data_IF_697251485464
#
_entry.id   IF_697251485464
#
_cell.length_a   1.000
_cell.length_b   1.000
_cell.length_c   1.000
_cell.angle_alpha   90.00
_cell.angle_beta   90.00
_cell.angle_gamma   90.00
#
_symmetry.space_group_name_H-M   'P 1'
#
loop_
_entity.id
_entity.type
_entity.pdbx_description
1 polymer ?
#
# COMPACT_ATOMS: atom_id res chain seq x y z
N UNK A 1 55.20 -31.45 -63.10
CA UNK A 1 55.15 -30.09 -63.42
C UNK A 1 54.80 -29.33 -62.75
N UNK A 2 55.55 -28.75 -61.40
CA UNK A 2 56.40 -27.99 -61.30
C UNK A 2 55.81 -26.55 -60.81
N UNK A 3 55.06 -25.93 -59.59
CA UNK A 3 56.43 -25.15 -58.79
C UNK A 3 55.69 -23.72 -59.31
N UNK A 4 56.08 -22.78 -58.08
CA UNK A 4 56.14 -21.81 -57.83
C UNK A 4 54.93 -20.76 -56.82
N UNK A 5 54.96 -20.22 -56.10
CA UNK A 5 55.82 -19.54 -55.37
C UNK A 5 54.64 -17.92 -55.38
N UNK A 6 54.43 -17.11 -54.66
CA UNK A 6 54.91 -16.00 -53.70
C UNK A 6 54.15 -15.71 -53.06
N UNK A 7 55.13 -15.46 -51.42
CA UNK A 7 54.38 -14.93 -49.92
C UNK A 7 54.58 -13.07 -50.36
N UNK A 8 53.43 -12.90 -50.05
CA UNK A 8 53.86 -11.14 -49.55
C UNK A 8 53.19 -10.98 -48.03
N UNK A 9 54.49 -10.76 -47.40
CA UNK A 9 54.39 -10.33 -46.33
C UNK A 9 54.14 -8.77 -46.21
N UNK A 10 53.01 -8.78 -45.53
CA UNK A 10 53.00 -7.34 -45.44
C UNK A 10 52.63 -6.83 -43.44
N UNK A 11 53.50 -6.16 -42.99
CA UNK A 11 53.82 -6.18 -41.41
C UNK A 11 53.20 -4.76 -41.27
N UNK A 12 52.08 -4.39 -40.83
CA UNK A 12 51.33 -3.09 -40.34
C UNK A 12 51.94 -3.39 -38.71
N UNK A 13 52.68 -2.03 -38.18
CA UNK A 13 53.31 -1.88 -37.09
C UNK A 13 52.12 -1.27 -36.15
N UNK A 14 51.78 -2.24 -35.13
CA UNK A 14 51.45 -1.64 -33.91
C UNK A 14 51.78 -0.21 -32.95
N UNK A 15 51.42 0.66 -32.93
CA UNK A 15 51.89 1.81 -32.10
C UNK A 15 51.21 1.46 -30.94
N UNK A 16 52.56 1.17 -30.08
CA UNK A 16 51.95 0.72 -28.70
C UNK A 16 51.39 2.44 -28.27
N UNK A 17 50.19 2.59 -27.79
CA UNK A 17 50.20 2.85 -27.07
C UNK A 17 50.12 2.98 -25.78
N UNK A 18 51.42 3.67 -25.24
CA UNK A 18 51.26 3.28 -23.31
C UNK A 18 50.70 4.16 -22.52
N UNK A 19 49.36 3.57 -21.99
CA UNK A 19 48.23 4.48 -21.39
C UNK A 19 49.02 4.32 -20.06
N UNK A 20 49.47 5.83 -20.10
CA UNK A 20 49.63 6.45 -18.76
C UNK A 20 48.70 5.96 -17.95
N UNK A 21 48.95 4.96 -16.49
CA UNK A 21 47.96 4.89 -15.74
C UNK A 21 48.36 6.18 -14.67
N UNK A 22 47.04 6.64 -14.88
CA UNK A 22 46.89 8.03 -13.54
C UNK A 22 46.75 7.23 -12.50
N UNK A 23 47.11 7.30 -11.79
CA UNK A 23 46.87 6.00 -10.53
C UNK A 23 46.48 7.48 -9.59
N UNK A 24 44.76 6.76 -8.86
CA UNK A 24 43.96 7.93 -8.31
C UNK A 24 44.52 7.29 -6.71
N UNK A 25 44.75 8.29 -6.62
CA UNK A 25 44.80 8.07 -4.93
C UNK A 25 43.50 7.46 -3.95
N UNK A 26 44.12 6.16 -3.33
CA UNK A 26 42.87 5.42 -2.76
C UNK A 26 42.22 6.60 -2.15
N UNK A 27 42.81 8.07 -1.48
CA UNK A 27 41.98 8.59 -0.54
C UNK A 27 40.64 9.24 -1.28
N UNK A 28 40.57 9.29 -2.49
CA UNK A 28 39.23 9.08 -3.19
C UNK A 28 38.35 8.21 -3.41
N UNK A 29 38.45 7.40 -2.50
CA UNK A 29 37.33 5.93 -2.33
C UNK A 29 37.21 5.40 -0.62
N UNK A 30 36.88 6.66 0.03
CA UNK A 30 36.63 6.73 1.07
C UNK A 30 34.98 7.67 1.59
N UNK A 31 34.03 7.39 1.08
CA UNK A 31 32.65 7.89 1.50
C UNK A 31 32.04 6.86 1.16
N UNK A 32 32.02 5.68 1.55
CA UNK A 32 31.14 4.59 2.28
C UNK A 32 30.71 5.45 3.26
N UNK A 33 29.71 6.49 3.74
CA UNK A 33 28.83 6.75 4.47
C UNK A 33 27.88 5.91 4.96
N UNK A 34 27.98 4.90 5.28
CA UNK A 34 26.94 4.00 5.55
C UNK A 34 25.85 4.37 6.49
N UNK A 35 24.29 5.11 5.32
CA UNK A 35 23.69 5.87 6.36
C UNK A 35 23.10 5.14 7.49
N UNK A 36 23.31 5.05 8.43
CA UNK A 36 23.14 4.59 9.65
C UNK A 36 21.79 5.54 10.31
N UNK A 37 20.11 4.65 9.71
CA UNK A 37 19.17 5.44 9.33
C UNK A 37 19.64 5.46 10.78
N UNK A 38 18.98 6.50 11.78
CA UNK A 38 18.54 6.76 12.74
C UNK A 38 17.30 6.12 13.42
N UNK A 39 17.28 4.73 14.09
CA UNK A 39 16.05 4.24 14.80
C UNK A 39 15.01 5.24 14.66
N UNK A 40 14.54 6.65 14.63
CA UNK A 40 13.75 7.30 14.38
C UNK A 40 13.34 7.45 13.20
N UNK A 41 14.21 7.84 11.87
CA UNK A 41 14.13 7.49 11.00
C UNK A 41 13.47 5.99 10.15
N UNK A 42 14.35 4.99 10.26
CA UNK A 42 14.37 3.97 10.26
C UNK A 42 12.76 3.45 10.22
N UNK A 43 12.04 3.67 11.81
CA UNK A 43 10.56 3.99 12.19
C UNK A 43 9.83 4.78 11.43
N UNK A 44 9.99 5.75 11.06
CA UNK A 44 9.72 6.66 10.29
C UNK A 44 9.26 6.39 8.85
N UNK A 45 10.40 5.71 7.97
CA UNK A 45 10.21 5.14 7.06
C UNK A 45 9.62 3.98 7.00
N UNK A 46 9.48 2.68 8.06
CA UNK A 46 8.56 2.06 8.56
C UNK A 46 7.29 2.49 8.46
N UNK A 47 6.93 3.26 8.72
CA UNK A 47 5.61 3.37 9.01
C UNK A 47 5.25 4.26 7.86
N UNK A 48 5.81 4.98 7.35
CA UNK A 48 5.45 5.34 6.01
C UNK A 48 5.68 4.29 4.52
N UNK A 49 6.44 2.83 4.78
CA UNK A 49 6.31 1.55 4.15
C UNK A 49 5.85 0.26 4.48
N UNK A 50 5.27 0.10 5.50
CA UNK A 50 5.16 -1.02 6.58
C UNK A 50 3.91 -1.51 5.64
N UNK A 51 3.38 -2.73 5.73
CA UNK A 51 2.22 -3.50 5.44
C UNK A 51 1.04 -3.49 5.40
N UNK A 52 -0.07 -2.12 4.33
CA UNK A 52 -1.16 -1.55 4.48
C UNK A 52 -1.35 -1.91 5.89
N UNK A 53 -2.11 -3.25 6.71
CA UNK A 53 -2.71 -3.50 7.30
C UNK A 53 -1.97 -2.99 8.69
N UNK A 54 -0.69 -2.90 8.93
CA UNK A 54 -0.26 -2.00 9.85
C UNK A 54 -0.54 -0.37 10.27
N UNK A 55 -0.54 0.05 9.19
CA UNK A 55 -0.90 1.67 9.12
C UNK A 55 -2.10 2.16 9.24
N UNK A 56 -3.01 1.26 8.35
CA UNK A 56 -4.70 1.01 9.07
C UNK A 56 -4.61 1.04 10.29
N UNK A 57 -4.61 -0.28 11.16
CA UNK A 57 -4.37 -0.33 12.58
C UNK A 57 -3.91 0.77 13.59
N UNK A 58 -2.65 1.34 12.70
CA UNK A 58 -2.10 2.73 13.86
C UNK A 58 -3.00 3.86 13.04
N UNK A 59 -3.33 4.42 12.12
CA UNK A 59 -4.80 5.09 11.55
C UNK A 59 -5.97 4.89 12.56
N UNK A 60 -6.35 3.41 12.89
CA UNK A 60 -7.38 3.22 13.53
C UNK A 60 -7.73 3.43 15.28
N UNK A 61 -6.17 2.76 15.58
CA UNK A 61 -6.00 3.69 17.50
C UNK A 61 -6.56 4.91 17.29
N UNK A 62 -6.02 6.41 16.32
CA UNK A 62 -6.58 7.50 16.37
C UNK A 62 -8.32 7.81 16.72
N UNK A 63 -9.26 7.00 15.76
CA UNK A 63 -10.10 6.94 15.35
C UNK A 63 -10.75 6.15 16.41
N UNK A 64 -10.66 5.30 16.99
CA UNK A 64 -11.09 4.32 18.18
C UNK A 64 -12.03 4.87 19.07
N UNK A 65 -13.62 4.11 19.07
CA UNK A 65 -14.18 4.87 20.06
C UNK A 65 -14.70 6.10 19.69
N UNK A 66 -14.27 7.29 18.38
CA UNK A 66 -15.06 8.37 18.25
C UNK A 66 -16.60 7.97 17.59
N UNK A 67 -17.49 8.46 17.94
CA UNK A 67 -19.03 7.93 18.07
C UNK A 67 -19.43 8.10 16.66
N UNK A 68 -20.65 7.64 15.83
CA UNK A 68 -20.79 7.44 14.97
C UNK A 68 -21.76 8.59 14.71
N UNK A 69 -21.38 9.70 13.89
CA UNK A 69 -22.81 10.87 13.42
C UNK A 69 -22.69 10.65 11.61
N UNK A 70 -23.79 10.59 11.55
CA UNK A 70 -24.72 10.87 9.71
C UNK A 70 -24.00 11.98 9.10
N UNK A 71 -22.75 12.17 7.92
CA UNK A 71 -22.25 12.91 7.55
C UNK A 71 -21.43 13.12 8.24
N UNK A 72 -20.72 12.94 9.80
CA UNK A 72 -19.39 13.27 10.45
C UNK A 72 -18.41 13.04 9.79
N UNK A 73 -17.50 13.45 9.84
CA UNK A 73 -15.84 13.47 9.16
C UNK A 73 -14.79 14.09 10.16
N UNK A 74 -14.91 14.10 11.27
CA UNK A 74 -14.44 14.27 12.30
C UNK A 74 -14.06 13.33 13.32
N UNK A 75 -13.12 13.86 14.59
CA UNK A 75 -12.68 13.32 15.89
C UNK A 75 -14.43 13.33 16.77
N UNK A 76 -14.87 14.47 16.17
CA UNK A 76 -16.59 14.68 17.15
C UNK A 76 -17.45 13.90 16.88
N UNK A 77 -17.49 12.82 15.64
CA UNK A 77 -18.09 12.38 14.95
C UNK A 77 -17.67 11.89 13.44
N UNK A 78 -18.19 10.48 13.25
CA UNK A 78 -18.04 10.43 11.91
C UNK A 78 -18.46 8.91 11.51
N UNK A 79 -19.07 9.43 10.23
CA UNK A 79 -19.70 7.87 9.51
C UNK A 79 -19.08 7.10 8.73
N UNK A 80 -19.42 5.46 7.88
CA UNK A 80 -18.66 4.75 8.10
C UNK A 80 -18.17 5.28 6.58
N UNK A 81 -18.72 5.66 5.79
CA UNK A 81 -17.71 6.21 4.42
C UNK A 81 -16.58 7.35 4.91
N UNK A 82 -16.98 8.17 5.81
CA UNK A 82 -16.05 9.52 5.84
C UNK A 82 -14.88 8.38 7.33
N UNK A 83 -15.12 7.61 7.72
CA UNK A 83 -13.99 6.64 8.33
C UNK A 83 -13.01 6.60 7.30
N UNK A 84 -13.75 5.16 6.27
CA UNK A 84 -12.76 4.97 5.48
C UNK A 84 -11.71 5.65 4.50
N UNK A 85 -12.77 7.06 4.34
CA UNK A 85 -11.71 8.33 3.51
C UNK A 85 -10.47 8.61 3.80
N UNK A 86 -10.64 8.88 5.89
CA UNK A 86 -9.64 9.16 6.68
C UNK A 86 -9.00 7.87 6.80
N UNK A 87 -8.97 6.53 6.80
CA UNK A 87 -8.02 5.46 7.12
C UNK A 87 -7.41 5.69 5.88
N UNK A 88 -7.63 5.71 4.52
CA UNK A 88 -7.26 5.35 3.45
C UNK A 88 -6.58 6.33 2.46
N UNK A 89 -6.87 7.64 3.45
CA UNK A 89 -5.98 8.86 2.52
C UNK A 89 -4.26 8.85 3.55
N UNK A 90 -4.96 8.81 4.72
CA UNK A 90 -3.31 8.20 5.37
C UNK A 90 -2.54 7.49 5.50
N UNK A 91 -3.09 6.26 5.44
CA UNK A 91 -2.55 5.02 5.40
C UNK A 91 -2.05 4.42 3.94
N UNK A 92 -2.72 5.06 2.72
CA UNK A 92 -2.45 4.94 1.67
C UNK A 92 -2.15 6.05 0.54
N UNK A 93 -2.44 7.26 1.07
CA UNK A 93 -2.28 8.26 -0.16
C UNK A 93 -3.62 8.27 -1.08
N UNK A 94 -4.53 7.49 -0.77
CA UNK A 94 -5.92 7.13 -1.42
C UNK A 94 -7.12 7.75 -1.17
N UNK A 95 -7.20 8.87 -1.97
CA UNK A 95 -8.66 9.41 -2.15
C UNK A 95 -10.17 8.95 -2.55
N UNK A 96 -10.71 8.04 -1.39
CA UNK A 96 -11.84 7.32 -1.51
C UNK A 96 -13.38 8.62 -1.89
N UNK A 97 -14.12 8.29 -2.68
CA UNK A 97 -15.51 9.61 -2.99
C UNK A 97 -16.31 9.21 -0.86
N UNK A 98 -16.87 10.32 -1.15
CA UNK A 98 -17.30 10.39 -0.01
C UNK A 98 -18.84 9.76 0.36
N UNK A 99 -19.62 8.97 0.03
CA UNK A 99 -20.27 8.27 -0.17
C UNK A 99 -20.24 6.47 0.13
N UNK A 100 -20.62 5.94 1.03
CA UNK A 100 -20.82 4.34 0.67
C UNK A 100 -21.50 3.76 -0.97
N UNK A 101 -22.39 4.50 -0.99
CA UNK A 101 -22.61 4.48 -2.73
C UNK A 101 -21.85 4.14 -3.52
N UNK A 102 -20.83 5.10 -3.38
CA UNK A 102 -19.72 5.52 -4.40
C UNK A 102 -18.73 4.74 -4.20
N UNK A 103 -18.36 4.83 -3.26
CA UNK A 103 -17.15 3.80 -2.41
C UNK A 103 -17.50 2.40 -2.97
N UNK A 104 -18.52 1.96 -2.67
CA UNK A 104 -19.00 0.54 -3.67
C UNK A 104 -18.30 0.09 -5.11
N UNK A 105 -18.20 0.97 -6.04
CA UNK A 105 -17.87 0.97 -7.46
C UNK A 105 -15.98 1.18 -7.24
N UNK A 106 -15.30 1.55 -6.46
CA UNK A 106 -14.32 1.14 -6.63
C UNK A 106 -13.54 0.72 -6.35
N UNK A 107 -12.53 0.37 -7.35
CA UNK A 107 -11.26 -0.49 -7.26
C UNK A 107 -12.05 -2.21 -7.60
N UNK A 108 -10.94 -3.38 -7.74
CA UNK A 108 -11.87 -4.44 -8.09
C UNK A 108 -12.40 -5.56 -7.23
N UNK A 109 -13.66 -6.12 -7.64
CA UNK A 109 -14.68 -6.67 -6.90
C UNK A 109 -13.51 -8.07 -6.47
N UNK A 110 -13.91 -8.07 -5.19
CA UNK A 110 -12.81 -9.97 -4.16
C UNK A 110 -14.00 -10.52 -4.08
N UNK A 111 -13.87 -11.72 -4.18
CA UNK A 111 -14.76 -12.76 -3.51
C UNK A 111 -14.20 -12.84 -1.95
N UNK A 112 -15.66 -13.39 -1.51
CA UNK A 112 -15.25 -13.20 0.34
C UNK A 112 -13.79 -14.35 1.06
N UNK A 113 -14.00 -15.26 0.13
CA UNK A 113 -12.43 -16.29 0.79
C UNK A 113 -11.29 -15.93 -0.27
N UNK A 114 -11.35 -14.65 -0.53
CA UNK A 114 -9.72 -14.34 -1.14
C UNK A 114 -9.78 -12.61 -0.28
N UNK A 115 -10.24 -12.32 0.43
CA UNK A 115 -10.37 -11.20 1.06
C UNK A 115 -8.78 -11.33 1.48
N UNK A 116 -8.24 -9.92 1.27
CA UNK A 116 -6.94 -9.37 2.10
C UNK A 116 -7.02 -7.99 3.00
N UNK A 117 -5.99 -8.32 4.08
CA UNK A 117 -6.03 -6.58 4.92
C UNK A 117 -6.06 -5.41 4.00
N UNK A 118 -6.89 -4.48 4.21
CA UNK A 118 -7.12 -3.50 3.31
C UNK A 118 -8.48 -3.45 2.21
N UNK A 119 -8.94 -4.73 2.19
CA UNK A 119 -10.28 -4.46 1.35
C UNK A 119 -11.15 -4.19 2.01
N UNK A 120 -12.11 -3.37 1.09
CA UNK A 120 -12.83 -2.44 2.03
C UNK A 120 -14.48 -3.99 1.46
N UNK A 121 -15.44 -3.63 2.77
CA UNK A 121 -15.97 -4.64 2.77
C UNK A 121 -17.21 -4.03 2.90
N UNK A 122 -18.62 -4.01 2.59
CA UNK A 122 -19.66 -3.61 2.38
C UNK A 122 -20.96 -4.44 2.56
N UNK A 123 -22.07 -3.55 3.08
CA UNK A 123 -23.14 -4.62 3.97
C UNK A 123 -24.24 -3.38 3.48
N UNK A 124 -25.75 -4.50 3.41
CA UNK A 124 -26.71 -3.51 3.54
C UNK A 124 -27.49 -3.31 4.66
N UNK A 125 -27.41 -2.83 5.67
CA UNK A 125 -28.03 -2.47 7.20
C UNK A 125 -29.14 -2.25 7.53
N UNK A 126 -30.56 -1.75 6.31
CA UNK A 126 -31.66 -2.02 6.10
C UNK A 126 -32.25 -1.48 4.94
N UNK A 127 -33.05 -0.90 4.22
CA UNK A 127 -33.50 -0.74 2.99
C UNK A 127 -33.11 0.16 2.17
N UNK A 128 -32.37 0.82 2.65
CA UNK A 128 -31.59 2.30 1.72
C UNK A 128 -30.39 2.15 2.43
N UNK A 129 -29.89 1.68 3.50
CA UNK A 129 -28.58 2.02 3.98
C UNK A 129 -28.00 1.10 3.94
N UNK A 130 -26.47 1.39 3.21
CA UNK A 130 -25.51 0.99 3.06
C UNK A 130 -24.57 0.93 4.31
N UNK A 131 -23.56 0.17 4.41
CA UNK A 131 -22.49 0.78 5.38
C UNK A 131 -21.50 -0.18 4.71
N UNK A 132 -19.95 0.06 5.24
CA UNK A 132 -18.55 0.31 4.45
C UNK A 132 -17.46 -0.34 5.56
N UNK A 133 -16.73 -1.37 6.17
CA UNK A 133 -15.80 -1.02 6.54
C UNK A 133 -14.62 -1.53 5.91
N UNK A 134 -13.47 -1.63 6.44
CA UNK A 134 -11.89 -1.78 6.01
C UNK A 134 -11.84 -3.72 6.77
N UNK A 135 -11.43 -4.62 5.93
CA UNK A 135 -10.93 -5.75 6.43
C UNK A 135 -9.60 -5.48 6.97
N UNK A 136 -8.94 -6.37 8.03
CA UNK A 136 -7.88 -6.46 8.73
C UNK A 136 -7.36 -7.34 9.01
N UNK A 137 -7.89 -8.85 8.15
CA UNK A 137 -7.54 -10.60 7.97
C UNK A 137 -8.50 -11.04 9.64
N UNK A 138 -8.28 -12.67 9.64
CA UNK A 138 -8.78 -12.70 10.48
C UNK A 138 -10.33 -12.86 10.73
N UNK A 139 -11.33 -12.97 9.87
CA UNK A 139 -11.97 -12.24 9.75
C UNK A 139 -12.58 -11.06 10.38
N UNK A 140 -12.01 -10.13 10.69
CA UNK A 140 -12.23 -8.87 11.43
C UNK A 140 -12.54 -7.85 10.48
N UNK A 141 -12.99 -6.90 10.79
CA UNK A 141 -13.31 -5.80 9.72
C UNK A 141 -13.13 -4.07 10.92
N UNK A 142 -12.37 -2.89 10.45
CA UNK A 142 -12.87 -1.99 11.10
C UNK A 142 -13.44 -1.29 10.57
N UNK A 143 -15.08 -0.62 11.33
CA UNK A 143 -16.31 0.53 10.73
C UNK A 143 -16.48 1.38 11.84
N UNK A 144 -17.22 2.35 11.27
CA UNK A 144 -17.67 3.16 12.13
C UNK A 144 -19.28 2.54 12.22
N UNK A 145 -19.22 2.11 14.18
CA UNK A 145 -20.80 1.24 14.24
C UNK A 145 -21.36 2.40 14.66
N UNK A 146 -23.25 2.31 14.71
CA UNK A 146 -24.34 3.43 15.19
C UNK A 146 -23.94 3.56 16.33
N UNK A 147 -24.09 2.33 17.08
CA UNK A 147 -24.18 2.14 18.76
C UNK A 147 -22.69 2.35 19.35
N UNK A 148 -21.41 1.55 18.70
CA UNK A 148 -20.54 1.66 19.96
C UNK A 148 -19.32 3.04 19.03
N UNK A 149 -19.57 3.24 17.94
CA UNK A 149 -18.51 4.33 17.34
C UNK A 149 -17.47 3.43 16.33
N UNK A 150 -16.67 3.96 16.38
CA UNK A 150 -15.66 3.49 15.44
C UNK A 150 -15.11 2.03 16.61
N UNK A 151 -15.49 0.63 15.63
CA UNK A 151 -14.88 -0.11 16.36
C UNK A 151 -14.23 -1.29 15.52
N UNK A 152 -13.90 -2.87 15.55
CA UNK A 152 -13.73 -3.94 15.31
C UNK A 152 -14.92 -4.70 15.53
N UNK A 153 -15.27 -5.32 14.48
CA UNK A 153 -15.98 -6.49 14.22
C UNK A 153 -15.73 -7.22 13.52
N UNK A 154 -16.47 -8.46 13.78
CA UNK A 154 -16.26 -9.96 12.75
C UNK A 154 -17.23 -10.27 12.08
N UNK A 155 -16.88 -10.92 10.63
CA UNK A 155 -17.54 -11.26 9.50
C UNK A 155 -18.17 -12.52 9.93
N UNK A 156 -17.77 -13.38 10.81
CA UNK A 156 -18.32 -14.66 11.50
C UNK A 156 -19.90 -14.30 11.98
N UNK A 157 -20.17 -13.08 12.46
CA UNK A 157 -20.91 -12.62 13.43
C UNK A 157 -22.49 -12.76 12.30
N UNK A 158 -23.38 -13.78 12.71
CA UNK A 158 -24.72 -13.65 12.01
C UNK A 158 -25.25 -12.19 11.51
N UNK A 159 -25.49 -11.60 12.08
CA UNK A 159 -25.65 -10.15 11.50
C UNK A 159 -24.84 -9.67 10.27
N UNK A 160 -23.52 -9.75 10.36
CA UNK A 160 -22.98 -9.08 9.48
C UNK A 160 -22.46 -10.03 8.20
N UNK A 161 -23.03 -11.49 8.48
CA UNK A 161 -23.38 -12.66 7.33
C UNK A 161 -24.17 -12.35 6.61
N UNK A 162 -25.84 -12.03 7.01
CA UNK A 162 -26.71 -11.83 6.42
C UNK A 162 -26.69 -10.62 5.83
N UNK A 163 -26.12 -9.63 6.02
CA UNK A 163 -26.14 -8.22 5.77
C UNK A 163 -24.83 -8.03 4.57
N UNK A 164 -24.33 -8.99 4.66
CA UNK A 164 -23.00 -9.05 3.66
C UNK A 164 -23.39 -8.89 1.99
N UNK A 165 -22.88 -7.55 1.44
CA UNK A 165 -23.13 -7.21 -0.01
C UNK A 165 -21.89 -8.11 -1.04
N UNK A 166 -20.65 -7.48 -0.71
CA UNK A 166 -19.66 -7.51 -1.89
C UNK A 166 -18.21 -6.73 -0.93
N UNK A 167 -16.96 -7.23 -1.51
CA UNK A 167 -15.66 -6.67 -1.22
C UNK A 167 -15.55 -6.09 -2.24
N UNK A 168 -14.70 -5.18 -2.10
CA UNK A 168 -13.64 -4.00 -3.43
C UNK A 168 -12.17 -3.64 -2.53
N UNK A 169 -11.26 -4.26 -3.81
CA UNK A 169 -9.95 -4.16 -3.48
C UNK A 169 -9.37 -2.64 -4.41
N UNK A 170 -9.08 -1.59 -3.39
CA UNK A 170 -9.00 0.09 -3.66
C UNK A 170 -7.31 -0.45 -3.76
N UNK A 171 -6.64 -0.81 -3.15
CA UNK A 171 -4.92 -0.17 -2.78
C UNK A 171 -4.33 -1.47 -3.83
N UNK A 172 -3.17 -0.77 -4.22
CA UNK A 172 -2.82 -2.28 -5.55
C UNK A 172 -3.67 -2.54 -6.79
N UNK A 173 -4.52 -2.61 -6.80
CA UNK A 173 -5.48 -2.50 -8.25
C UNK A 173 -4.61 -1.28 -9.04
N UNK A 174 -4.27 -1.22 -10.31
CA UNK A 174 -4.00 0.04 -11.14
C UNK A 174 -5.21 0.37 -11.33
N UNK A 175 -5.03 1.86 -11.33
CA UNK A 175 -6.26 2.26 -11.99
C UNK A 175 -6.60 2.43 -13.41
#
# INVERSE_FOLDING_TARGET
>A
MTLRSLISILSLSFVSFSALSFQLPASMLSTNSELAVSPARAALLHQETGPLRSRILDQYQKWKGTHYQWGGTSHHGVDCSALMQHLFSDAAHLNLPRTTGEQIHRGVQVAQYRLKAGDLVFFQTGPHRRHVGVYIGDSQFIHASSSQGVTVSTLTDDYWQEHYITARRVAGSAA
#
